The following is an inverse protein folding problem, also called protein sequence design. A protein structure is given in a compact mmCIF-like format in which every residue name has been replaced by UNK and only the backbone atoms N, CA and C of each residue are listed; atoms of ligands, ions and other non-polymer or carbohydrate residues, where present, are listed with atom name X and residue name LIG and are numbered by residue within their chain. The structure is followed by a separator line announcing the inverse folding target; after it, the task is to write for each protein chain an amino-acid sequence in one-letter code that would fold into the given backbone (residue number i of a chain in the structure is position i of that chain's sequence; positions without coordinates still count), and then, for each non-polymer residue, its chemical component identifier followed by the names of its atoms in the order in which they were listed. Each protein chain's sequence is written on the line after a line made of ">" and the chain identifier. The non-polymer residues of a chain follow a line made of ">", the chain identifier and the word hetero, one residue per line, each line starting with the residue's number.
data_IF_808052314082
#
_entry.id   IF_808052314082
#
_cell.length_a   1.000
_cell.length_b   1.000
_cell.length_c   1.000
_cell.angle_alpha   90.00
_cell.angle_beta   90.00
_cell.angle_gamma   90.00
#
_symmetry.space_group_name_H-M   'P 1'
#
loop_
_entity.id
_entity.type
_entity.pdbx_description
1 polymer ?
#
# COMPACT_ATOMS: atom_id res chain seq x y z
N UNK A 1 -2.07 22.17 20.76
CA UNK A 1 -0.47 23.26 20.22
C UNK A 1 -0.92 23.85 18.90
N UNK A 2 -1.14 24.85 18.64
CA UNK A 2 -0.76 25.61 17.33
C UNK A 2 0.20 25.26 16.78
N UNK A 3 -0.22 24.92 15.43
CA UNK A 3 1.86 25.05 14.91
C UNK A 3 1.29 26.33 14.03
N UNK A 4 1.53 27.85 14.15
CA UNK A 4 2.24 28.65 13.49
C UNK A 4 2.42 28.31 11.66
N UNK A 5 1.60 28.54 11.07
CA UNK A 5 1.71 28.91 9.57
C UNK A 5 2.59 30.39 9.28
N UNK A 6 3.86 29.73 8.80
CA UNK A 6 4.46 30.84 8.42
C UNK A 6 4.86 30.79 6.98
N UNK A 7 4.19 31.23 5.93
CA UNK A 7 3.80 31.61 4.67
C UNK A 7 5.60 32.13 4.42
N UNK A 8 6.24 31.21 3.62
CA UNK A 8 7.18 31.76 3.03
C UNK A 8 7.17 30.92 1.15
N UNK A 9 6.65 31.94 0.45
CA UNK A 9 6.90 31.64 -0.52
C UNK A 9 8.44 31.21 -1.24
N UNK A 10 8.99 30.07 -1.07
CA UNK A 10 10.42 29.96 -1.93
C UNK A 10 9.44 28.61 -2.65
N UNK A 11 10.10 28.99 -3.73
CA UNK A 11 10.37 28.09 -5.06
C UNK A 11 11.62 26.87 -5.36
N UNK A 12 11.97 26.36 -4.05
CA UNK A 12 12.54 25.01 -3.93
C UNK A 12 12.10 23.71 -3.38
N UNK A 13 11.78 22.82 -5.21
CA UNK A 13 11.00 21.88 -5.19
C UNK A 13 12.26 21.00 -4.09
N UNK A 14 11.81 21.11 -2.62
CA UNK A 14 12.56 20.01 -1.72
C UNK A 14 11.74 18.73 -2.10
N UNK A 15 12.88 17.99 -2.80
CA UNK A 15 12.52 16.83 -2.97
C UNK A 15 12.35 15.90 -2.05
N UNK A 16 11.87 15.95 -1.22
CA UNK A 16 12.02 14.99 -0.11
C UNK A 16 12.68 13.71 -0.08
N UNK A 17 13.12 13.01 0.67
CA UNK A 17 13.99 11.68 0.54
C UNK A 17 12.86 10.75 1.03
N UNK A 18 12.53 9.82 -0.10
CA UNK A 18 11.57 8.91 0.48
C UNK A 18 12.34 7.41 0.65
N UNK A 19 12.15 6.74 1.68
CA UNK A 19 12.76 5.63 1.62
C UNK A 19 11.79 4.26 2.48
N UNK A 20 12.05 2.91 1.82
CA UNK A 20 10.97 1.80 2.50
C UNK A 20 12.30 1.11 3.56
N UNK A 21 11.58 0.56 4.73
CA UNK A 21 11.97 -0.19 5.58
C UNK A 21 11.74 -1.54 6.06
N UNK A 22 12.22 -1.86 6.71
CA UNK A 22 11.27 -3.16 7.30
C UNK A 22 10.60 -3.27 8.15
N UNK A 23 9.54 -3.68 8.59
CA UNK A 23 8.98 -4.06 9.67
C UNK A 23 9.23 -5.10 10.48
N UNK A 24 10.14 -4.68 11.94
CA UNK A 24 10.66 -5.45 12.98
C UNK A 24 9.91 -5.34 14.02
N UNK A 25 10.42 -6.33 15.58
CA UNK A 25 9.22 -5.84 16.77
C UNK A 25 9.84 -4.95 17.09
N UNK A 26 10.95 -3.70 17.00
CA UNK A 26 10.93 -3.05 17.08
C UNK A 26 10.34 -1.47 16.71
N UNK A 27 9.62 -1.44 15.74
CA UNK A 27 8.81 -0.97 15.19
C UNK A 27 7.44 -0.83 14.98
N UNK A 28 7.25 -2.50 14.89
CA UNK A 28 5.48 -2.44 14.85
C UNK A 28 4.49 -1.61 15.72
N UNK A 29 5.01 -1.27 16.50
CA UNK A 29 4.17 -0.36 16.98
C UNK A 29 3.82 0.89 16.48
N UNK A 30 4.80 1.28 15.67
CA UNK A 30 4.53 2.13 14.76
C UNK A 30 3.59 1.79 13.43
N UNK A 31 3.83 0.79 13.16
CA UNK A 31 2.83 0.59 12.27
C UNK A 31 1.64 0.39 12.39
N UNK A 32 1.23 -0.13 13.95
CA UNK A 32 -0.32 -0.30 14.40
C UNK A 32 -0.73 1.36 14.51
N UNK A 33 -0.02 2.00 14.88
CA UNK A 33 -0.65 3.64 15.34
C UNK A 33 -0.81 4.05 13.56
N UNK A 34 0.04 3.77 12.71
CA UNK A 34 -0.28 4.12 11.11
C UNK A 34 -1.58 3.72 10.29
N UNK A 35 -1.88 2.57 10.98
CA UNK A 35 -3.13 1.52 10.08
C UNK A 35 -4.01 2.60 10.83
N UNK A 36 -4.55 2.62 12.36
CA UNK A 36 -5.10 3.32 13.32
C UNK A 36 -5.71 4.42 12.58
N UNK A 37 -4.38 5.24 12.50
CA UNK A 37 -4.57 6.83 11.66
C UNK A 37 -5.05 6.69 10.34
N UNK A 38 -4.54 5.82 8.93
CA UNK A 38 -4.58 5.49 7.83
C UNK A 38 -5.73 5.19 7.23
N UNK A 39 -6.28 3.91 8.22
CA UNK A 39 -7.51 3.32 7.45
C UNK A 39 -8.33 3.25 8.63
N UNK A 40 -9.52 2.93 7.53
CA UNK A 40 -10.92 2.70 9.14
C UNK A 40 -11.17 1.46 9.09
N UNK A 41 -10.30 0.46 9.20
CA UNK A 41 -10.58 -0.49 9.65
C UNK A 41 -9.56 -1.19 10.69
N UNK A 42 -9.78 -2.33 11.65
CA UNK A 42 -9.15 -2.27 12.77
C UNK A 42 -8.35 -3.67 12.11
N UNK A 43 -6.98 -4.36 12.61
CA UNK A 43 -6.46 -5.45 12.44
C UNK A 43 -6.58 -5.75 13.34
N UNK A 44 -6.36 -7.49 13.37
CA UNK A 44 -6.26 -8.14 14.76
C UNK A 44 -5.03 -8.57 15.06
N UNK A 45 -4.44 -9.50 16.07
CA UNK A 45 -3.15 -9.64 16.39
C UNK A 45 -2.44 -10.55 15.38
N UNK A 46 -3.14 -11.38 15.18
CA UNK A 46 -2.73 -12.10 13.21
C UNK A 46 -2.42 -11.60 12.98
N UNK A 47 -2.82 -10.46 12.00
CA UNK A 47 -2.03 -9.41 11.31
C UNK A 47 -0.85 -9.47 11.68
N UNK A 48 -0.66 -8.69 12.95
CA UNK A 48 0.55 -7.85 13.02
C UNK A 48 1.38 -9.20 13.30
N UNK A 49 1.27 -10.21 13.72
CA UNK A 49 2.31 -11.50 13.48
C UNK A 49 2.66 -11.67 12.27
N UNK A 50 1.74 -12.21 11.16
CA UNK A 50 1.85 -12.49 9.74
C UNK A 50 2.57 -11.32 9.10
N UNK A 51 2.55 -10.24 9.65
CA UNK A 51 2.91 -8.82 9.17
C UNK A 51 4.79 -8.97 9.69
N UNK A 52 5.06 -9.60 10.86
CA UNK A 52 6.55 -9.71 11.43
C UNK A 52 7.26 -10.78 10.75
N UNK A 53 6.69 -11.74 10.18
CA UNK A 53 6.88 -13.01 9.12
C UNK A 53 7.09 -12.63 7.50
N UNK A 54 6.43 -11.59 7.07
CA UNK A 54 6.44 -11.48 5.92
C UNK A 54 7.41 -10.57 4.91
N UNK A 55 8.41 -10.17 6.04
CA UNK A 55 9.63 -9.68 5.00
C UNK A 55 9.69 -8.90 4.01
N UNK A 56 9.89 -8.66 3.00
CA UNK A 56 10.06 -7.71 1.74
C UNK A 56 8.48 -7.75 1.18
N UNK A 57 7.51 -8.71 1.63
CA UNK A 57 6.32 -7.74 1.27
C UNK A 57 5.45 -6.73 2.65
N UNK A 58 6.05 -6.86 3.51
CA UNK A 58 5.56 -5.93 4.25
C UNK A 58 6.57 -4.52 4.77
N UNK A 59 6.24 -2.86 4.83
CA UNK A 59 7.18 -2.12 4.24
C UNK A 59 6.65 -0.84 5.11
N UNK A 60 7.40 -0.17 6.33
CA UNK A 60 7.12 1.41 6.39
C UNK A 60 7.90 1.87 5.53
N UNK A 61 6.63 3.13 4.98
CA UNK A 61 7.45 4.61 4.29
C UNK A 61 7.66 5.87 5.27
N UNK A 62 9.13 5.83 4.73
CA UNK A 62 9.40 7.27 5.36
C UNK A 62 9.67 8.63 4.30
N UNK A 63 9.63 9.53 4.84
CA UNK A 63 9.86 10.46 4.40
C UNK A 63 10.79 11.79 4.99
N UNK A 64 12.11 11.95 4.68
CA UNK A 64 13.08 12.61 5.56
C UNK A 64 12.87 12.16 7.11
N UNK A 65 13.23 10.93 7.09
CA UNK A 65 13.43 10.08 8.36
C UNK A 65 12.19 9.93 9.11
N UNK A 66 10.56 10.73 9.01
CA UNK A 66 9.85 10.67 9.87
C UNK A 66 8.88 9.46 8.81
N UNK A 67 8.22 8.06 9.64
CA UNK A 67 7.32 7.11 9.25
C UNK A 67 5.94 7.91 9.06
N UNK A 68 5.77 7.44 7.64
CA UNK A 68 4.01 8.19 6.93
C UNK A 68 3.20 7.45 6.31
N UNK A 69 4.29 6.19 5.77
CA UNK A 69 3.28 5.31 5.41
C UNK A 69 3.66 4.16 5.28
N UNK A 70 2.42 2.79 4.72
CA UNK A 70 2.72 1.56 4.87
C UNK A 70 2.35 0.84 3.95
N UNK A 71 3.01 -0.16 3.41
CA UNK A 71 2.18 -1.00 2.33
C UNK A 71 2.52 -2.87 3.37
N UNK A 72 1.34 -3.31 3.56
CA UNK A 72 1.50 -5.34 3.94
C UNK A 72 0.81 -5.99 2.85
N UNK A 73 1.43 -6.85 2.09
CA UNK A 73 0.68 -7.92 1.17
C UNK A 73 1.13 -8.99 1.98
N UNK A 74 0.34 -9.98 1.44
CA UNK A 74 0.18 -11.35 1.40
C UNK A 74 0.42 -12.24 -0.37
N UNK A 75 0.75 -13.23 0.13
CA UNK A 75 1.09 -14.39 -1.05
C UNK A 75 0.08 -14.99 -1.13
N UNK A 76 -0.73 -15.26 -1.63
CA UNK A 76 -1.56 -16.60 -2.08
C UNK A 76 -1.29 -17.78 -3.75
N UNK A 77 -1.35 -18.95 -3.01
CA UNK A 77 -1.20 -19.82 -4.14
C UNK A 77 -2.49 -20.43 -4.07
N UNK A 78 -2.89 -20.44 -5.74
CA UNK A 78 -4.54 -20.75 -6.11
C UNK A 78 -4.11 -21.35 -7.48
N UNK A 79 -4.71 -22.82 -7.64
CA UNK A 79 -4.58 -23.53 -9.31
C UNK A 79 -3.07 -23.59 -9.79
N UNK A 80 -2.25 -23.75 -9.05
CA UNK A 80 -0.81 -23.23 -9.28
C UNK A 80 -0.33 -22.01 -10.22
N UNK A 81 -1.13 -20.66 -9.44
CA UNK A 81 -0.94 -19.55 -9.42
C UNK A 81 -0.01 -18.77 -8.47
N UNK A 82 0.46 -17.63 -8.78
CA UNK A 82 0.78 -16.92 -7.23
C UNK A 82 0.25 -15.43 -7.49
N UNK A 83 -0.59 -15.21 -6.61
CA UNK A 83 -1.23 -13.81 -6.64
C UNK A 83 -0.80 -13.18 -5.22
N UNK A 84 -0.43 -12.10 -5.84
CA UNK A 84 -0.21 -11.13 -4.29
C UNK A 84 -1.25 -10.34 -4.09
N UNK A 85 -1.75 -10.21 -2.82
CA UNK A 85 -2.92 -9.57 -2.12
C UNK A 85 -2.19 -8.18 -1.59
N UNK A 86 -2.60 -6.98 -1.90
CA UNK A 86 -2.55 -6.08 -1.25
C UNK A 86 -3.19 -5.75 -0.17
N UNK A 87 -3.00 -6.23 0.99
CA UNK A 87 -3.92 -5.43 2.34
C UNK A 87 -4.11 -4.26 3.02
N UNK A 88 -2.88 -3.92 2.52
CA UNK A 88 -2.67 -2.12 3.11
C UNK A 88 -1.52 -1.79 2.28
N UNK A 89 -2.07 -0.38 1.77
CA UNK A 89 -1.06 0.28 1.00
C UNK A 89 -1.96 1.91 1.46
N UNK A 90 -1.43 2.95 2.58
CA UNK A 90 -1.24 4.38 2.16
C UNK A 90 -0.38 5.17 3.02
N UNK A 91 -0.67 6.19 2.76
CA UNK A 91 0.23 7.03 4.08
C UNK A 91 -0.57 8.29 4.61
N UNK A 92 -0.17 8.80 5.48
CA UNK A 92 -0.81 10.08 6.37
C UNK A 92 -1.52 10.99 5.19
N UNK A 93 -2.76 11.85 5.56
CA UNK A 93 -2.83 12.78 5.14
C UNK A 93 -1.91 14.04 4.74
N UNK A 94 -1.34 14.44 4.97
CA UNK A 94 -0.85 15.51 5.12
C UNK A 94 0.92 14.95 4.05
N UNK A 95 0.88 13.82 3.97
CA UNK A 95 1.96 13.30 3.16
C UNK A 95 1.84 12.82 1.68
N UNK A 96 0.05 13.10 1.86
CA UNK A 96 -0.15 12.98 0.40
C UNK A 96 0.83 13.47 -1.00
N UNK A 97 0.46 12.98 -2.21
CA UNK A 97 1.07 13.65 -3.18
C UNK A 97 2.48 14.01 -3.60
N UNK A 98 2.81 13.46 -2.59
CA UNK A 98 4.58 13.25 -2.16
C UNK A 98 5.28 12.07 -3.05
N UNK A 99 4.32 11.10 -3.63
CA UNK A 99 5.48 9.84 -4.23
C UNK A 99 5.13 8.91 -3.63
N UNK A 100 4.62 9.43 -2.14
CA UNK A 100 5.08 7.87 -1.26
C UNK A 100 4.34 6.45 -1.91
N UNK A 101 3.27 6.83 -2.30
CA UNK A 101 2.19 5.61 -2.46
C UNK A 101 2.92 5.16 -3.83
N UNK A 102 3.79 6.11 -4.38
CA UNK A 102 4.66 4.94 -5.84
C UNK A 102 5.25 4.91 -5.70
N UNK A 103 5.99 5.34 -4.40
CA UNK A 103 7.60 4.33 -4.03
C UNK A 103 7.23 3.12 -3.60
N UNK A 104 6.18 3.15 -2.41
CA UNK A 104 5.61 1.82 -2.01
C UNK A 104 4.71 0.82 -3.60
N UNK A 105 4.21 1.06 -4.41
CA UNK A 105 3.40 0.36 -5.10
C UNK A 105 4.48 -0.32 -6.29
N UNK A 106 5.91 0.67 -6.42
CA UNK A 106 6.79 0.24 -7.20
C UNK A 106 7.44 -0.79 -6.97
N UNK A 107 7.61 -1.15 -5.54
CA UNK A 107 8.43 -1.94 -4.16
C UNK A 107 7.45 -3.38 -4.92
N UNK A 108 6.35 -3.10 -4.62
CA UNK A 108 5.38 -3.95 -4.39
C UNK A 108 5.55 -5.55 -6.07
N UNK A 109 4.98 -4.20 -7.09
CA UNK A 109 5.41 -4.71 -8.45
C UNK A 109 6.96 -5.14 -8.86
N UNK A 110 8.01 -4.52 -8.18
CA UNK A 110 9.06 -4.96 -8.13
C UNK A 110 9.52 -6.44 -7.66
N UNK A 111 8.98 -6.45 -6.07
CA UNK A 111 8.83 -7.52 -5.44
C UNK A 111 8.20 -8.64 -6.79
N UNK A 112 6.75 -8.47 -7.28
CA UNK A 112 6.03 -9.82 -7.80
C UNK A 112 6.38 -9.94 -9.52
N UNK A 113 7.49 -9.35 -9.45
CA UNK A 113 8.36 -9.46 -11.13
C UNK A 113 9.14 -10.41 -10.68
N UNK A 114 10.06 -9.71 -9.83
CA UNK A 114 11.36 -10.92 -9.04
C UNK A 114 10.89 -12.18 -8.94
N UNK A 115 9.82 -12.07 -8.43
CA UNK A 115 9.33 -13.68 -7.58
C UNK A 115 8.53 -14.66 -8.06
N UNK A 116 8.07 -13.92 -10.08
CA UNK A 116 7.44 -14.82 -10.88
C UNK A 116 5.72 -14.90 -9.59
N UNK A 117 5.48 -14.23 -9.47
CA UNK A 117 3.91 -13.73 -9.36
C UNK A 117 3.31 -13.29 -10.48
N UNK A 118 2.28 -14.11 -10.79
CA UNK A 118 1.27 -13.90 -11.70
C UNK A 118 0.52 -12.90 -12.09
N UNK A 119 -0.08 -12.60 -10.38
CA UNK A 119 -0.87 -10.80 -10.75
C UNK A 119 -0.84 -10.13 -9.65
N UNK A 120 -1.29 -8.98 -9.28
CA UNK A 120 -1.65 -8.18 -7.58
C UNK A 120 -2.89 -7.73 -8.35
N UNK A 121 -3.44 -8.38 -7.04
CA UNK A 121 -4.99 -7.79 -6.61
C UNK A 121 -5.37 -7.02 -5.27
N UNK A 122 -6.54 -6.21 -5.60
CA UNK A 122 -6.35 -5.63 -3.80
C UNK A 122 -8.13 -5.23 -4.15
N UNK A 123 -8.04 -4.85 -2.88
CA UNK A 123 -9.96 -4.19 -2.59
C UNK A 123 -10.13 -2.55 -2.44
N UNK A 124 -10.93 -2.31 -2.79
CA UNK A 124 -10.73 -0.56 -2.44
C UNK A 124 -12.23 0.20 -2.78
N UNK A 125 -12.40 0.46 -1.29
CA UNK A 125 -14.05 1.23 -1.49
C UNK A 125 -14.54 1.91 -3.20
N UNK A 126 -15.57 1.83 -3.05
CA UNK A 126 -16.17 2.16 -4.65
C UNK A 126 -16.28 3.61 -4.74
N UNK A 127 -16.14 4.39 -4.28
CA UNK A 127 -16.50 6.04 -3.59
C UNK A 127 -15.15 6.39 -3.92
N UNK A 128 -14.19 5.81 -3.11
CA UNK A 128 -12.90 6.04 -3.23
C UNK A 128 -12.16 5.99 -4.74
N UNK A 129 -12.11 7.22 -5.71
CA UNK A 129 -11.81 7.72 -6.60
C UNK A 129 -10.70 8.41 -6.82
N UNK A 130 -9.74 8.18 -5.93
CA UNK A 130 -8.71 9.17 -5.78
C UNK A 130 -7.50 7.55 -5.78
N UNK A 131 -7.81 6.65 -4.96
CA UNK A 131 -7.53 5.65 -4.79
C UNK A 131 -7.60 4.60 -6.64
N UNK A 132 -8.72 4.47 -6.78
CA UNK A 132 -9.12 3.88 -7.86
C UNK A 132 -8.25 4.63 -9.33
N UNK A 133 -8.17 5.55 -9.31
CA UNK A 133 -7.41 6.23 -10.06
C UNK A 133 -5.64 5.98 -10.18
N UNK A 134 -4.91 6.11 -9.47
CA UNK A 134 -4.05 5.91 -8.55
C UNK A 134 -3.22 4.64 -9.11
N UNK A 135 -3.77 3.43 -8.86
CA UNK A 135 -3.95 2.20 -9.70
C UNK A 135 -4.07 1.98 -10.80
N UNK A 136 -5.18 3.00 -11.36
CA UNK A 136 -5.27 2.36 -12.77
C UNK A 136 -3.96 3.04 -13.73
N UNK A 137 -3.26 4.08 -13.10
CA UNK A 137 -2.49 4.77 -13.52
C UNK A 137 -0.90 3.63 -13.60
N UNK A 138 -1.09 2.57 -12.86
CA UNK A 138 -0.04 1.60 -12.60
C UNK A 138 -0.35 0.73 -13.46
N UNK A 139 -1.53 0.23 -14.14
CA UNK A 139 -1.53 -0.62 -15.35
C UNK A 139 -3.11 -1.78 -14.67
N UNK A 140 -3.27 -0.99 -13.14
CA UNK A 140 -4.37 -2.26 -12.52
C UNK A 140 -5.94 -1.63 -13.42
N UNK A 141 -6.63 -2.59 -13.40
CA UNK A 141 -8.02 -3.07 -14.13
C UNK A 141 -9.20 -3.72 -13.25
N UNK A 142 -10.20 -2.68 -12.82
CA UNK A 142 -11.36 -3.28 -12.22
C UNK A 142 -11.78 -4.59 -12.72
N UNK A 143 -11.78 -5.98 -12.11
CA UNK A 143 -12.28 -7.10 -11.96
C UNK A 143 -13.56 -7.42 -11.63
N UNK A 144 -13.89 -6.64 -10.80
CA UNK A 144 -14.80 -7.39 -9.87
C UNK A 144 -15.99 -6.42 -8.50
N UNK A 145 -16.94 -6.83 -8.63
CA UNK A 145 -17.31 -5.60 -7.79
C UNK A 145 -18.22 -6.59 -5.98
N UNK A 146 -17.33 -6.39 -4.87
CA UNK A 146 -17.72 -7.26 -4.45
C UNK A 146 -18.77 -6.52 -2.89
N UNK A 147 -20.16 -6.62 -3.05
CA UNK A 147 -21.22 -6.07 -2.09
C UNK A 147 -20.89 -6.25 -0.66
N UNK A 148 -21.44 -5.38 0.38
CA UNK A 148 -21.33 -5.35 1.68
C UNK A 148 -19.88 -6.09 2.07
N UNK A 149 -18.93 -5.61 1.34
CA UNK A 149 -17.56 -5.85 1.78
C UNK A 149 -16.95 -5.52 2.97
N UNK A 150 -17.43 -4.11 3.00
CA UNK A 150 -17.08 -3.09 4.23
C UNK A 150 -18.36 -3.41 5.50
N UNK A 151 -18.53 -3.83 6.63
CA UNK A 151 -19.41 -3.52 7.59
C UNK A 151 -19.90 -2.48 8.44
N UNK A 152 -18.83 -1.51 8.40
CA UNK A 152 -19.14 -0.25 9.09
C UNK A 152 -18.76 0.76 8.48
N UNK A 153 -18.71 0.99 6.90
CA UNK A 153 -18.39 2.09 6.19
C UNK A 153 -19.61 2.11 4.83
N UNK A 154 -19.82 3.26 4.67
CA UNK A 154 -20.63 3.48 3.33
C UNK A 154 -19.73 4.14 2.49
N UNK A 155 -19.86 4.05 1.16
CA UNK A 155 -20.88 2.81 0.43
C UNK A 155 -20.34 1.13 1.09
N UNK A 156 -21.26 0.57 1.01
CA UNK A 156 -20.41 -0.77 2.03
C UNK A 156 -19.14 -1.52 0.50
N UNK A 157 -19.68 -1.44 -0.74
CA UNK A 157 -19.06 -2.56 -1.64
C UNK A 157 -17.72 -1.72 -2.09
N UNK A 158 -17.02 -2.78 -2.26
CA UNK A 158 -15.42 -2.74 -3.14
C UNK A 158 -15.46 -3.60 -4.15
N UNK A 159 -14.28 -2.70 -5.17
CA UNK A 159 -14.06 -2.58 -6.32
C UNK A 159 -13.09 -3.88 -6.13
N UNK A 160 -12.77 -5.02 -7.30
CA UNK A 160 -11.70 -5.66 -6.68
C UNK A 160 -10.36 -5.27 -7.96
N UNK A 161 -9.95 -4.63 -7.79
CA UNK A 161 -8.82 -4.49 -8.66
C UNK A 161 -7.53 -5.43 -8.99
N UNK A 162 -6.89 -5.69 -10.29
CA UNK A 162 -5.81 -6.56 -10.25
C UNK A 162 -4.64 -5.67 -11.90
N UNK A 163 -3.77 -6.56 -11.58
CA UNK A 163 -2.50 -6.27 -12.80
C UNK A 163 -1.89 -7.61 -12.64
N UNK A 164 -1.90 -8.02 -13.68
CA UNK A 164 -1.04 -9.10 -14.31
C UNK A 164 0.49 -8.50 -14.79
N UNK A 165 1.17 -9.19 -14.01
CA UNK A 165 2.47 -9.29 -13.89
C UNK A 165 3.44 -9.69 -14.66
N UNK A 166 3.51 -9.46 -15.92
CA UNK A 166 4.77 -9.91 -17.20
C UNK A 166 5.88 -10.48 -16.47
N UNK A 167 5.82 -11.82 -17.06
CA UNK A 167 7.34 -12.98 -16.45
C UNK A 167 8.55 -11.97 -17.28
N UNK A 168 9.47 -11.73 -16.92
CA UNK A 168 10.41 -11.45 -17.55
C UNK A 168 10.68 -12.75 -17.99
N UNK A 169 10.91 -12.83 -19.41
CA UNK A 169 11.34 -13.48 -20.47
C UNK A 169 13.16 -13.91 -20.10
N UNK A 170 13.35 -15.07 -19.61
CA UNK A 170 14.18 -15.18 -19.14
C UNK A 170 14.86 -15.71 -20.97
N UNK A 171 15.72 -14.77 -21.33
CA UNK A 171 16.18 -15.10 -22.70
C UNK A 171 17.52 -16.54 -22.14
N UNK A 172 16.98 -17.61 -22.01
CA UNK A 172 18.50 -18.64 -21.95
C UNK A 172 19.64 -18.40 -23.11
#
# INVERSE_FOLDING_TARGET
>A
FSIIVTSFNDCYSKMGRIELGDITRHNIKLLRRLNQTIFPVNYNEKFYKDVLESGQLAKLAFFNDVVVGVVCCRLDVADNRKHLYIMTLGCLFTYRRLGIGTAMLKHVIDYASKKGVDDIYLHVQSSNTGAIEFYKKFGFEIVGVKEDYYKRIEPPSALVLRKDIQKSAFIS
#
